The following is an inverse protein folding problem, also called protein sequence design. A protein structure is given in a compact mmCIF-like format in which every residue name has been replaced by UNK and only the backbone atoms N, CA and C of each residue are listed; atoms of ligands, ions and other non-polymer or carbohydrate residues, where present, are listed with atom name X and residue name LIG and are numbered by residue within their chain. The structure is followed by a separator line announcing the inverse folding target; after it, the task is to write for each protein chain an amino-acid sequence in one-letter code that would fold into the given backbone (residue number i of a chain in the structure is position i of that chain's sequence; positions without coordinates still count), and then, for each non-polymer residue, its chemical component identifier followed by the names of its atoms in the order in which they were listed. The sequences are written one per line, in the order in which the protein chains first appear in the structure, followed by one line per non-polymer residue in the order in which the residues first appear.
data_IF_648058566377
#
_entry.id   IF_648058566377
#
_cell.length_a   1.000
_cell.length_b   1.000
_cell.length_c   1.000
_cell.angle_alpha   90.00
_cell.angle_beta   90.00
_cell.angle_gamma   90.00
#
_symmetry.space_group_name_H-M   'P 1'
#
loop_
_entity.id
_entity.type
_entity.pdbx_description
1 polymer ?
#
# COMPACT_ATOMS: atom_id res chain seq x y z
N UNK A 1 3.54 38.51 41.81
CA UNK A 1 3.54 37.64 41.27
C UNK A 1 2.73 36.13 41.03
N UNK A 2 1.45 36.42 40.20
CA UNK A 2 0.85 35.28 40.00
C UNK A 2 1.87 34.35 39.01
N UNK A 3 2.13 32.80 39.29
CA UNK A 3 2.33 32.22 38.34
C UNK A 3 1.54 31.42 37.57
N UNK A 4 1.60 31.73 36.19
CA UNK A 4 0.62 31.21 35.38
C UNK A 4 1.07 30.10 35.13
N UNK A 5 0.62 28.79 35.47
CA UNK A 5 0.23 27.84 34.88
C UNK A 5 -0.32 27.46 33.68
N UNK A 6 0.43 27.25 32.46
CA UNK A 6 0.11 26.83 31.16
C UNK A 6 -0.29 25.32 31.38
N UNK A 7 -1.50 25.31 31.23
CA UNK A 7 -2.17 23.81 31.29
C UNK A 7 -1.81 23.48 29.75
N UNK A 8 -0.73 22.58 29.47
CA UNK A 8 -0.26 22.33 28.44
C UNK A 8 -1.48 21.33 27.98
N UNK A 9 -2.17 22.21 26.96
CA UNK A 9 -3.18 21.89 26.19
C UNK A 9 -3.24 20.34 25.61
N UNK A 10 -3.72 18.98 25.85
CA UNK A 10 -3.93 17.84 25.73
C UNK A 10 -4.47 18.51 24.05
N UNK A 11 -3.47 18.54 22.98
CA UNK A 11 -3.49 18.44 21.52
C UNK A 11 -4.67 17.11 21.40
N UNK A 12 -5.81 17.50 21.11
CA UNK A 12 -6.88 16.25 20.56
C UNK A 12 -5.60 15.77 19.63
N UNK A 13 -5.29 14.45 19.15
CA UNK A 13 -5.12 13.91 17.98
C UNK A 13 -5.83 14.02 16.41
N UNK A 14 -5.32 14.92 16.07
CA UNK A 14 -6.13 15.25 15.07
C UNK A 14 -6.25 14.15 13.69
N UNK A 15 -7.82 13.66 13.55
CA UNK A 15 -7.73 12.12 12.97
C UNK A 15 -7.62 12.46 11.65
N UNK A 16 -7.28 11.56 10.64
CA UNK A 16 -7.05 11.96 9.70
C UNK A 16 -8.80 11.94 8.76
N UNK A 17 -8.76 12.61 8.28
CA UNK A 17 -10.20 12.21 7.19
C UNK A 17 -10.13 11.70 6.03
N UNK A 18 -11.39 11.47 5.44
CA UNK A 18 -11.65 10.51 4.67
C UNK A 18 -10.78 11.56 3.22
N UNK A 19 -11.02 12.92 3.01
CA UNK A 19 -10.65 13.42 2.02
C UNK A 19 -8.80 13.46 1.95
N UNK A 20 -8.12 13.52 3.15
CA UNK A 20 -6.84 13.41 3.56
C UNK A 20 -6.19 11.91 3.43
N UNK A 21 -7.39 11.18 3.85
CA UNK A 21 -6.49 9.81 3.15
C UNK A 21 -6.92 9.55 1.78
N UNK A 22 -7.83 9.66 0.92
CA UNK A 22 -7.67 9.93 -0.42
C UNK A 22 -6.61 10.20 -0.66
N UNK A 23 -5.75 11.44 -0.88
CA UNK A 23 -4.70 12.27 -1.20
C UNK A 23 -3.44 11.18 -1.11
N UNK A 24 -3.38 10.44 0.24
CA UNK A 24 -2.40 9.47 0.19
C UNK A 24 -2.25 8.43 -0.57
N UNK A 25 -3.72 7.63 -0.57
CA UNK A 25 -3.64 6.26 -1.72
C UNK A 25 -2.43 6.72 -2.82
N UNK A 26 -3.07 7.19 -3.87
CA UNK A 26 -2.11 7.70 -4.89
C UNK A 26 -0.83 7.39 -4.82
N UNK A 27 0.00 8.09 -3.72
CA UNK A 27 0.79 8.21 -3.55
C UNK A 27 1.64 6.52 -2.98
N UNK A 28 1.10 6.10 -1.95
CA UNK A 28 1.41 4.48 -1.80
C UNK A 28 1.66 3.75 -3.30
N UNK A 29 0.38 4.04 -4.15
CA UNK A 29 0.10 3.09 -5.05
C UNK A 29 1.35 3.67 -6.34
N UNK A 30 1.52 4.88 -5.98
CA UNK A 30 2.67 4.88 -7.33
C UNK A 30 4.11 4.19 -6.85
N UNK A 31 4.43 4.95 -5.72
CA UNK A 31 5.73 4.16 -5.18
C UNK A 31 5.63 3.09 -5.55
N UNK A 32 4.47 2.04 -4.98
CA UNK A 32 4.74 0.43 -4.62
C UNK A 32 4.82 0.14 -6.48
N UNK A 33 4.23 0.80 -7.13
CA UNK A 33 4.44 0.60 -8.60
C UNK A 33 5.75 0.41 -9.22
N UNK A 34 6.54 1.81 -9.07
CA UNK A 34 7.51 2.23 -9.70
C UNK A 34 8.72 1.55 -9.28
N UNK A 35 8.92 1.25 -8.41
CA UNK A 35 9.82 0.19 -7.05
C UNK A 35 9.66 -1.10 -7.66
N UNK A 36 8.27 -1.29 -7.79
CA UNK A 36 8.58 -2.86 -8.21
C UNK A 36 8.85 -2.65 -9.52
N UNK A 37 8.38 -2.24 -10.11
CA UNK A 37 8.75 -2.38 -12.01
C UNK A 37 10.49 -1.91 -12.23
N UNK A 38 10.87 -1.18 -11.05
CA UNK A 38 12.46 -0.47 -11.13
C UNK A 38 13.02 -2.31 -10.53
N UNK A 39 12.71 -2.54 -9.45
CA UNK A 39 13.37 -3.85 -9.51
C UNK A 39 12.80 -5.00 -10.07
N UNK A 40 12.23 -4.90 -11.18
CA UNK A 40 12.06 -6.39 -11.70
C UNK A 40 12.62 -6.68 -12.92
N UNK A 41 13.20 -8.14 -13.15
CA UNK A 41 14.23 -8.30 -13.67
C UNK A 41 13.86 -7.66 -15.18
N UNK A 42 14.57 -7.40 -16.35
CA UNK A 42 14.50 -7.05 -17.75
C UNK A 42 13.24 -8.14 -18.08
N UNK A 43 12.58 -7.29 -19.12
CA UNK A 43 11.54 -8.32 -19.83
C UNK A 43 10.16 -8.46 -18.85
N UNK A 44 10.02 -8.67 -17.38
CA UNK A 44 9.48 -8.74 -16.75
C UNK A 44 8.25 -7.54 -15.99
N UNK A 45 7.61 -7.45 -15.42
CA UNK A 45 6.63 -6.99 -14.92
C UNK A 45 5.99 -5.56 -16.26
N UNK A 46 6.09 -5.79 -17.28
CA UNK A 46 5.34 -5.10 -18.42
C UNK A 46 3.52 -5.18 -18.59
N UNK A 47 2.99 -6.01 -17.10
CA UNK A 47 1.77 -5.47 -17.53
C UNK A 47 0.70 -4.47 -16.48
N UNK A 48 -0.46 -4.66 -17.00
CA UNK A 48 -0.97 -4.07 -16.12
C UNK A 48 -0.62 -3.84 -14.53
N UNK A 49 -1.02 -2.95 -13.81
CA UNK A 49 -0.92 -2.59 -12.33
C UNK A 49 -2.50 -3.14 -11.68
N UNK A 50 -2.59 -3.68 -11.02
CA UNK A 50 -3.47 -4.45 -10.35
C UNK A 50 -3.60 -4.31 -9.25
N UNK A 51 -4.86 -3.52 -8.21
CA UNK A 51 -4.77 -3.05 -6.93
C UNK A 51 -5.88 -3.78 -6.22
N UNK A 52 -5.46 -4.17 -4.67
CA UNK A 52 -6.60 -4.53 -3.65
C UNK A 52 -7.17 -3.43 -2.94
N UNK A 53 -7.99 -3.06 -3.65
CA UNK A 53 -9.16 -1.87 -3.33
C UNK A 53 -9.38 -2.36 -1.79
N UNK A 54 -10.08 -3.78 -1.28
CA UNK A 54 -10.71 -4.37 -0.28
C UNK A 54 -9.23 -4.02 0.99
N UNK A 55 -7.85 -4.54 0.45
CA UNK A 55 -7.19 -3.80 1.44
C UNK A 55 -7.13 -2.52 1.81
N UNK A 56 -6.80 -1.74 1.23
CA UNK A 56 -7.37 0.02 1.27
C UNK A 56 -8.15 0.44 2.26
N UNK A 57 -9.51 -0.51 1.84
CA UNK A 57 -11.10 0.05 2.73
C UNK A 57 -10.93 -1.01 3.90
N UNK A 58 -10.28 -1.88 3.88
CA UNK A 58 -10.11 -2.53 5.65
C UNK A 58 -8.99 -1.67 6.38
N UNK A 59 -7.84 -1.33 6.02
CA UNK A 59 -7.02 -0.80 6.80
C UNK A 59 -7.79 0.98 7.14
N UNK A 60 -8.24 1.17 6.39
CA UNK A 60 -8.91 3.04 6.34
C UNK A 60 -10.23 2.93 7.29
N UNK A 61 -11.00 1.65 7.08
CA UNK A 61 -12.46 2.00 7.89
C UNK A 61 -11.36 1.36 9.48
N UNK A 62 -10.33 0.36 9.85
CA UNK A 62 -10.02 -0.36 10.95
C UNK A 62 -8.89 0.63 11.90
N UNK A 63 -8.67 1.08 10.75
CA UNK A 63 -7.68 2.22 11.69
C UNK A 63 -7.64 3.34 11.84
N UNK A 64 -8.27 4.11 11.19
CA UNK A 64 -8.84 5.60 11.06
C UNK A 64 -10.27 6.19 10.86
N UNK A 65 -10.98 4.76 11.14
CA UNK A 65 -12.53 5.16 11.25
C UNK A 65 -13.28 5.67 10.37
N UNK A 66 -12.75 5.03 9.27
CA UNK A 66 -13.33 5.71 8.05
C UNK A 66 -14.74 4.71 7.43
N UNK A 67 -15.33 5.97 6.41
CA UNK A 67 -16.18 4.51 5.84
C UNK A 67 -15.64 4.82 4.18
N UNK A 68 -15.21 3.94 4.11
CA UNK A 68 -14.28 4.00 2.26
C UNK A 68 -15.38 3.03 1.47
N UNK A 69 -15.83 3.44 -0.12
CA UNK A 69 -15.55 2.43 -1.01
C UNK A 69 -14.34 2.15 -1.53
N UNK A 70 -14.67 1.10 -2.10
CA UNK A 70 -13.91 0.52 -3.19
C UNK A 70 -13.53 1.46 -4.79
N UNK A 71 -14.74 1.27 -5.27
CA UNK A 71 -14.70 2.36 -6.32
C UNK A 71 -14.38 3.72 -5.88
N UNK A 72 -14.62 4.19 -5.04
CA UNK A 72 -13.77 5.42 -4.58
C UNK A 72 -12.49 4.95 -4.71
N UNK A 73 -12.24 4.45 -3.78
CA UNK A 73 -10.49 4.31 -3.83
C UNK A 73 -9.87 4.01 -5.18
N UNK A 74 -10.34 2.87 -6.11
CA UNK A 74 -10.07 3.17 -7.20
C UNK A 74 -10.15 4.28 -8.38
N UNK A 75 -10.89 5.10 -7.86
CA UNK A 75 -11.01 6.10 -9.04
C UNK A 75 -10.13 7.42 -8.48
N UNK A 76 -9.77 7.58 -6.90
CA UNK A 76 -8.22 8.05 -6.59
C UNK A 76 -6.79 7.99 -6.96
N UNK A 77 -6.73 6.46 -7.48
CA UNK A 77 -5.55 6.06 -8.01
C UNK A 77 -4.65 7.16 -9.38
N UNK A 78 -5.92 7.31 -9.90
CA UNK A 78 -5.75 9.06 -10.95
C UNK A 78 -4.52 8.10 -11.99
N UNK A 79 -4.29 6.86 -12.14
CA UNK A 79 -3.96 6.07 -13.50
C UNK A 79 -4.43 4.28 -13.93
N UNK A 80 -4.29 4.34 -14.87
CA UNK A 80 -5.03 3.52 -15.27
C UNK A 80 -4.29 1.69 -14.46
N UNK A 81 -5.54 1.67 -13.71
CA UNK A 81 -5.15 0.24 -12.56
C UNK A 81 -6.76 -0.85 -12.89
N UNK A 82 -6.59 -2.17 -12.07
CA UNK A 82 -7.44 -3.07 -12.18
C UNK A 82 -7.64 -3.32 -11.20
N UNK A 83 -8.52 -3.50 -10.38
CA UNK A 83 -9.15 -4.21 -9.04
C UNK A 83 -9.03 -5.57 -9.04
N UNK A 84 -8.26 -6.11 -8.28
CA UNK A 84 -7.66 -7.11 -8.21
C UNK A 84 -7.46 -8.32 -6.62
N UNK A 85 -7.40 -9.09 -6.84
CA UNK A 85 -6.69 -9.68 -5.06
C UNK A 85 -6.00 -10.35 -5.19
N UNK A 86 -4.98 -11.02 -4.31
CA UNK A 86 -3.89 -11.53 -4.53
C UNK A 86 -4.34 -12.86 -4.78
N UNK A 87 -5.01 -13.35 -4.41
CA UNK A 87 -5.97 -14.75 -5.09
C UNK A 87 -6.13 -14.87 -6.27
N UNK A 88 -6.86 -13.92 -6.78
CA UNK A 88 -7.01 -13.80 -8.21
C UNK A 88 -5.52 -13.56 -9.16
N UNK A 89 -4.16 -12.70 -8.75
CA UNK A 89 -3.15 -12.54 -9.09
C UNK A 89 -2.35 -13.82 -8.95
N UNK A 90 -1.83 -14.19 -7.88
CA UNK A 90 -0.96 -15.52 -7.75
C UNK A 90 -2.18 -16.90 -7.28
N UNK A 91 -1.69 -17.92 -7.83
CA UNK A 91 -2.19 -19.14 -6.70
C UNK A 91 -1.33 -20.40 -6.34
N UNK A 92 -0.82 -19.74 -4.92
CA UNK A 92 0.08 -20.96 -4.23
C UNK A 92 -0.70 -22.06 -4.00
N UNK A 93 -0.55 -23.14 -4.13
CA UNK A 93 -1.15 -24.24 -3.74
C UNK A 93 0.49 -25.46 -3.41
N UNK A 94 0.33 -26.20 -1.98
CA UNK A 94 0.91 -27.21 -1.51
C UNK A 94 1.21 -28.49 -2.06
N UNK A 95 2.19 -28.85 -2.82
CA UNK A 95 2.32 -30.21 -3.63
C UNK A 95 3.32 -30.90 -2.23
N UNK A 96 3.34 -32.47 -2.99
CA UNK A 96 4.28 -33.27 -2.09
C UNK A 96 5.51 -32.67 -2.19
N UNK A 97 5.99 -32.12 -2.95
CA UNK A 97 7.24 -31.45 -3.43
C UNK A 97 7.57 -30.06 -2.84
N UNK A 98 6.86 -29.74 -2.29
CA UNK A 98 6.74 -28.26 -1.67
C UNK A 98 5.88 -26.96 -2.24
N UNK A 99 5.74 -26.21 -1.68
CA UNK A 99 4.71 -24.74 -1.97
C UNK A 99 4.91 -24.51 -3.69
N UNK A 100 4.06 -24.50 -4.62
CA UNK A 100 4.04 -23.99 -6.01
C UNK A 100 3.29 -22.95 -6.18
N UNK A 101 3.61 -21.82 -6.70
CA UNK A 101 2.44 -20.58 -7.08
C UNK A 101 2.35 -20.83 -8.60
N UNK A 102 1.35 -20.40 -9.22
CA UNK A 102 1.09 -20.01 -10.56
C UNK A 102 0.76 -19.04 -10.36
N UNK A 103 1.17 -18.10 -11.31
CA UNK A 103 0.69 -16.65 -11.98
C UNK A 103 -0.62 -16.62 -12.89
N UNK A 104 -1.75 -16.54 -12.79
CA UNK A 104 -2.49 -16.17 -13.40
C UNK A 104 -3.04 -14.90 -13.87
N UNK A 105 -2.31 -13.67 -13.49
CA UNK A 105 -2.51 -12.62 -14.08
C UNK A 105 -0.90 -11.61 -14.73
N UNK A 106 -0.10 -12.07 -14.99
CA UNK A 106 0.82 -10.90 -15.28
C UNK A 106 0.56 -9.48 -15.33
N UNK A 107 1.80 -8.66 -14.14
CA UNK A 107 1.51 -7.35 -13.98
C UNK A 107 2.38 -7.09 -12.94
N UNK A 108 1.95 -5.80 -12.36
CA UNK A 108 1.99 -5.45 -10.72
C UNK A 108 1.09 -5.34 -9.90
N UNK A 109 1.15 -6.00 -8.72
CA UNK A 109 -0.34 -6.19 -7.95
C UNK A 109 -0.07 -6.01 -6.88
N UNK A 110 -0.39 -4.59 -5.98
CA UNK A 110 -0.41 -3.93 -5.10
C UNK A 110 -1.62 -3.80 -3.85
N UNK A 111 -1.15 -4.16 -2.65
CA UNK A 111 -1.59 -3.92 -1.66
C UNK A 111 -1.72 -3.28 -0.14
N UNK A 112 -2.36 -2.65 0.45
CA UNK A 112 -1.86 -2.42 1.75
C UNK A 112 -2.07 -3.44 2.83
N UNK A 113 -0.88 -3.48 3.40
CA UNK A 113 -0.42 -5.10 3.87
C UNK A 113 -0.81 -4.42 5.47
N UNK A 114 -0.65 -3.35 6.22
CA UNK A 114 -0.92 -2.61 7.56
C UNK A 114 -0.84 -1.15 7.10
N UNK A 115 -1.53 -0.79 7.66
CA UNK A 115 -1.99 0.80 8.60
C UNK A 115 -1.60 1.34 9.80
N UNK A 116 -0.73 1.99 10.24
CA UNK A 116 -0.80 2.47 11.59
C UNK A 116 -0.63 3.94 11.58
N UNK A 117 -1.72 4.66 12.73
CA UNK A 117 -1.36 6.20 12.68
C UNK A 117 -0.94 6.88 14.11
N UNK A 118 -0.28 7.62 14.22
CA UNK A 118 0.39 8.28 15.36
C UNK A 118 -0.54 9.47 15.12
N UNK A 119 -0.19 10.57 16.22
CA UNK A 119 -1.07 12.07 16.12
C UNK A 119 -0.65 12.59 14.79
N UNK A 120 1.08 12.62 14.43
CA UNK A 120 1.41 13.39 12.87
C UNK A 120 2.08 11.76 12.36
N UNK A 121 2.16 11.27 12.37
CA UNK A 121 2.48 9.87 11.38
C UNK A 121 1.31 9.34 11.10
N UNK A 122 1.66 8.50 9.72
CA UNK A 122 1.14 7.29 9.43
C UNK A 122 2.45 6.47 8.60
N UNK A 123 1.74 5.11 9.09
CA UNK A 123 2.78 4.65 8.25
C UNK A 123 2.22 3.61 7.95
N UNK A 124 2.23 3.54 6.12
CA UNK A 124 1.51 2.83 5.34
C UNK A 124 2.37 1.34 5.10
N UNK A 125 2.27 0.20 5.34
CA UNK A 125 2.71 -1.07 5.20
C UNK A 125 2.25 -1.75 3.53
N UNK A 126 3.07 -1.38 2.77
CA UNK A 126 2.53 -2.02 1.30
C UNK A 126 3.52 -2.97 0.71
N UNK A 127 2.57 -4.33 0.20
CA UNK A 127 3.54 -5.09 -0.35
C UNK A 127 2.79 -5.47 -2.01
N UNK A 128 3.82 -5.60 -2.41
CA UNK A 128 3.82 -5.74 -4.29
C UNK A 128 4.24 -6.95 -4.59
N UNK A 129 3.75 -7.38 -5.45
CA UNK A 129 4.11 -8.27 -5.87
C UNK A 129 4.17 -7.92 -7.77
N UNK A 130 5.64 -8.48 -8.18
CA UNK A 130 6.17 -8.94 -9.73
C UNK A 130 5.69 -10.26 -10.52
N UNK A 131 4.91 -10.27 -11.49
CA UNK A 131 4.69 -11.61 -11.51
C UNK A 131 4.91 -11.46 -12.97
N UNK A 132 5.27 -12.74 -13.37
CA UNK A 132 5.64 -12.85 -14.72
C UNK A 132 5.62 -14.54 -15.23
N UNK A 133 4.53 -14.97 -16.18
CA UNK A 133 4.30 -16.53 -16.18
C UNK A 133 5.87 -17.08 -17.40
N UNK A 134 6.57 -16.45 -17.68
CA UNK A 134 7.50 -17.19 -18.34
C UNK A 134 8.42 -17.23 -18.03
N UNK A 135 8.74 -17.54 -16.34
CA UNK A 135 9.98 -17.41 -15.44
C UNK A 135 9.63 -18.77 -15.32
N UNK A 136 10.76 -19.79 -15.27
CA UNK A 136 10.64 -20.83 -14.64
C UNK A 136 11.85 -21.75 -13.50
N UNK A 137 11.77 -21.34 -12.53
CA UNK A 137 10.20 -21.58 -11.98
C UNK A 137 9.77 -20.21 -11.99
N UNK A 138 7.66 -20.33 -12.00
CA UNK A 138 7.32 -18.88 -11.56
C UNK A 138 7.52 -17.92 -10.40
N UNK A 139 8.65 -16.69 -10.64
CA UNK A 139 8.80 -16.21 -9.66
C UNK A 139 7.78 -15.47 -9.22
N UNK A 140 7.58 -15.16 -8.11
CA UNK A 140 6.48 -14.27 -7.58
C UNK A 140 7.50 -13.62 -6.83
N UNK A 141 7.76 -12.25 -7.40
CA UNK A 141 8.76 -11.36 -6.08
C UNK A 141 7.92 -10.53 -5.84
N UNK A 142 7.99 -11.09 -3.94
CA UNK A 142 7.10 -10.27 -3.30
C UNK A 142 8.82 -8.93 -2.42
N UNK A 143 7.85 -7.70 -2.70
CA UNK A 143 8.57 -6.77 -1.69
C UNK A 143 7.42 -6.12 -1.33
N UNK A 144 8.24 -5.84 -0.14
CA UNK A 144 7.29 -5.37 1.32
C UNK A 144 8.04 -3.82 1.77
N UNK A 145 7.34 -2.65 1.82
CA UNK A 145 7.75 -1.34 1.97
C UNK A 145 7.32 -0.56 2.93
N UNK A 146 7.62 0.08 3.61
CA UNK A 146 7.27 0.60 4.75
C UNK A 146 6.76 2.22 4.26
N UNK A 147 5.99 2.87 4.21
CA UNK A 147 6.16 4.39 3.89
C UNK A 147 5.80 5.41 4.74
N UNK A 148 6.13 6.04 5.01
CA UNK A 148 5.92 7.22 6.20
C UNK A 148 5.61 8.36 6.15
N UNK A 149 4.39 8.72 6.39
CA UNK A 149 3.69 9.79 6.42
C UNK A 149 3.86 10.85 7.18
N UNK A 150 4.35 11.89 6.91
CA UNK A 150 4.47 12.86 8.04
C UNK A 150 3.13 14.47 7.85
N UNK A 151 2.44 14.55 9.10
CA UNK A 151 1.70 15.65 8.59
C UNK A 151 2.31 17.10 8.91
N UNK A 152 1.80 17.54 7.80
CA UNK A 152 2.59 19.28 7.55
C UNK A 152 1.35 20.04 7.67
N UNK A 153 1.00 21.55 7.23
CA UNK A 153 0.02 22.60 7.12
C UNK A 153 -0.69 22.18 5.86
N UNK A 154 0.19 21.68 4.67
CA UNK A 154 -0.79 21.62 3.29
C UNK A 154 -1.42 19.68 3.60
N UNK A 155 -1.07 18.97 4.27
CA UNK A 155 -1.72 17.85 4.56
C UNK A 155 -0.67 16.56 4.94
N UNK A 156 -0.87 15.57 4.23
CA UNK A 156 0.27 14.32 4.60
C UNK A 156 0.77 14.28 3.20
N UNK A 157 2.25 14.28 3.64
CA UNK A 157 3.24 14.22 2.91
C UNK A 157 3.92 13.12 3.04
N UNK A 158 4.87 12.31 1.79
CA UNK A 158 5.43 11.37 2.17
C UNK A 158 7.24 11.86 2.42
N UNK A 159 7.78 10.98 3.58
CA UNK A 159 8.57 11.54 4.43
C UNK A 159 9.60 10.78 4.50
N UNK A 160 9.66 9.14 4.11
CA UNK A 160 10.30 8.08 4.37
C UNK A 160 9.61 7.04 3.70
N UNK A 161 10.77 6.34 3.16
CA UNK A 161 10.62 5.13 2.12
C UNK A 161 11.22 3.68 2.90
N UNK A 162 11.02 2.57 3.44
CA UNK A 162 12.27 2.02 4.21
C UNK A 162 11.40 0.44 3.36
N UNK A 163 12.43 0.03 2.79
CA UNK A 163 12.57 -1.72 2.74
C UNK A 163 12.40 -2.67 3.35
N UNK A 164 11.01 -3.56 3.74
CA UNK A 164 11.19 -4.18 4.95
C UNK A 164 11.55 -5.62 4.16
N UNK A 165 11.66 -6.27 3.16
CA UNK A 165 11.72 -6.97 2.33
C UNK A 165 11.69 -6.83 0.98
N UNK A 166 12.78 -7.62 0.38
CA UNK A 166 13.31 -7.24 -1.45
C UNK A 166 13.59 -8.77 -2.11
N UNK A 167 12.89 -8.88 -3.08
CA UNK A 167 13.65 -10.24 -3.85
C UNK A 167 14.96 -10.21 -3.65
#
# INVERSE_FOLDING_TARGET
LPMLLFLAGCERPTRTSEAEFMQIIPQIVAFAEDDARQAAPEGSARGPLFVDPRSFRYWGNRQLNLSLDSAAIMAAINRPVQPSSEENVVQCAIFQLGPTCSITQDGVFIRLSLLLTEPHTLLAYTTSLVTHQNYIPSAVCERRHELVFTRQEAGWQLTGRNPKREC
#
